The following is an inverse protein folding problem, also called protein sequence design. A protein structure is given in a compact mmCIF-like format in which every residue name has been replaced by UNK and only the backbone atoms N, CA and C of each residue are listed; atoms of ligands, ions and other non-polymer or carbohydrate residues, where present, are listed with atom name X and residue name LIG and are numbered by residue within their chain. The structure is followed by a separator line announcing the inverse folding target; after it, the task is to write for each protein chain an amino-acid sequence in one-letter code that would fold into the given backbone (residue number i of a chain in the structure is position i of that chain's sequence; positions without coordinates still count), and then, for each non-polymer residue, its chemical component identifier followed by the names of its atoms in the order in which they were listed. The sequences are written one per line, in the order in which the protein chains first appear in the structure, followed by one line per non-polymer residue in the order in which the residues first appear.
data_IF_868503876423
#
_entry.id   IF_868503876423
#
_cell.length_a   1.000
_cell.length_b   1.000
_cell.length_c   1.000
_cell.angle_alpha   90.00
_cell.angle_beta   90.00
_cell.angle_gamma   90.00
#
_symmetry.space_group_name_H-M   'P 1'
#
loop_
_entity.id
_entity.type
_entity.pdbx_description
1 polymer ?
#
# COMPACT_ATOMS: atom_id res chain seq x y z
N UNK A 1 -17.13 -8.23 5.69
CA UNK A 1 -17.29 -6.70 5.92
C UNK A 1 -16.87 -6.09 4.74
N UNK A 2 -17.42 -5.07 4.07
CA UNK A 2 -16.42 -3.97 3.14
C UNK A 2 -16.45 -3.01 4.30
N UNK A 3 -15.34 -2.22 4.06
CA UNK A 3 -14.74 -1.10 4.62
C UNK A 3 -14.98 -0.22 3.51
N UNK A 4 -15.43 1.11 4.58
CA UNK A 4 -15.59 2.20 3.76
C UNK A 4 -14.00 2.72 3.11
N UNK A 5 -13.72 3.41 1.99
CA UNK A 5 -12.25 3.92 1.53
C UNK A 5 -12.69 5.67 2.21
N UNK A 6 -11.83 6.27 3.06
CA UNK A 6 -9.75 5.10 3.87
C UNK A 6 -10.29 4.79 5.14
N UNK A 7 -9.74 3.57 5.08
CA UNK A 7 -10.10 3.01 6.46
C UNK A 7 -8.59 3.21 7.10
N UNK A 8 -8.91 2.52 8.60
CA UNK A 8 -7.93 2.10 9.65
C UNK A 8 -8.24 0.65 9.77
N UNK A 9 -7.25 -0.74 9.65
CA UNK A 9 -7.83 -1.83 9.69
C UNK A 9 -6.63 -1.82 11.04
N UNK A 10 -6.70 -2.92 11.98
CA UNK A 10 -6.20 -3.79 13.23
C UNK A 10 -5.98 -5.25 12.71
N UNK A 11 -4.89 -5.57 13.15
CA UNK A 11 -4.71 -7.23 12.59
C UNK A 11 -3.12 -7.41 13.07
N UNK A 12 -3.01 -8.35 14.44
CA UNK A 12 -2.00 -8.84 15.16
C UNK A 12 -0.85 -8.35 15.79
N UNK A 13 -2.00 -7.13 16.42
CA UNK A 13 -1.27 -5.77 17.12
C UNK A 13 -0.56 -5.08 16.22
N UNK A 14 -1.26 -4.81 15.00
CA UNK A 14 -1.02 -4.02 14.12
C UNK A 14 -1.56 -3.04 13.51
N UNK A 15 -1.51 -2.00 13.03
CA UNK A 15 -2.70 -1.04 12.53
C UNK A 15 -2.09 -0.30 11.41
N UNK A 16 -2.60 -0.39 10.38
CA UNK A 16 -2.52 -0.44 8.55
C UNK A 16 -3.88 0.71 8.15
N UNK A 17 -3.22 1.92 7.52
CA UNK A 17 -4.08 2.73 6.88
C UNK A 17 -4.37 2.32 5.03
N UNK A 18 -5.47 1.97 5.10
CA UNK A 18 -5.53 1.76 3.37
C UNK A 18 -6.23 2.79 2.88
N UNK A 19 -6.23 2.94 1.63
CA UNK A 19 -6.59 3.87 0.56
C UNK A 19 -7.13 3.63 -0.68
N UNK A 20 -7.29 4.32 -1.77
CA UNK A 20 -7.06 3.71 -3.23
C UNK A 20 -6.27 4.69 -3.72
N UNK A 21 -6.58 6.42 -3.54
CA UNK A 21 -5.38 7.37 -4.14
C UNK A 21 -6.62 8.15 -4.11
N UNK A 22 -5.95 9.52 -5.10
CA UNK A 22 -7.13 10.74 -4.99
C UNK A 22 -6.04 11.46 -6.03
N UNK A 23 -6.21 12.26 -6.99
CA UNK A 23 -6.37 13.14 -8.22
C UNK A 23 -5.12 12.80 -8.76
N UNK A 24 -3.92 13.22 -8.96
CA UNK A 24 -3.14 12.72 -9.63
C UNK A 24 -1.88 11.49 -9.00
N UNK A 25 -1.19 11.15 -9.35
CA UNK A 25 -0.33 10.12 -9.09
C UNK A 25 0.62 10.66 -7.87
N UNK A 26 1.39 11.43 -8.27
CA UNK A 26 2.22 12.45 -7.81
C UNK A 26 1.61 13.17 -6.25
N UNK A 27 0.13 13.58 -6.51
CA UNK A 27 -0.20 13.70 -5.37
C UNK A 27 -0.38 12.53 -4.58
N UNK A 28 -1.00 11.79 -5.00
CA UNK A 28 -1.06 10.06 -4.31
C UNK A 28 -0.36 9.69 -3.30
N UNK A 29 1.03 9.70 -3.89
CA UNK A 29 2.19 9.65 -3.70
C UNK A 29 2.49 10.07 -2.22
N UNK A 30 2.27 11.45 -2.71
CA UNK A 30 2.67 12.52 -1.18
C UNK A 30 1.95 11.99 -0.45
N UNK A 31 0.57 12.25 -0.46
CA UNK A 31 -0.49 12.35 0.49
C UNK A 31 -0.20 10.93 1.32
N UNK A 32 -0.11 9.75 0.06
CA UNK A 32 0.55 8.20 0.95
C UNK A 32 1.39 8.47 1.59
N UNK A 33 2.81 8.68 1.82
CA UNK A 33 4.02 8.99 2.45
C UNK A 33 3.67 10.08 4.24
N UNK A 34 2.85 11.59 3.42
CA UNK A 34 2.62 12.17 4.30
C UNK A 34 1.47 11.30 5.44
N UNK A 35 0.79 10.38 5.09
CA UNK A 35 0.26 10.14 5.99
C UNK A 35 0.77 9.23 6.82
N UNK A 36 1.84 8.33 6.29
CA UNK A 36 2.50 7.21 7.01
C UNK A 36 3.52 8.12 8.00
N UNK A 37 4.11 9.78 7.91
CA UNK A 37 4.84 10.11 8.05
C UNK A 37 4.11 10.75 9.29
N UNK A 38 2.77 10.47 9.64
CA UNK A 38 2.28 11.51 10.76
C UNK A 38 1.50 10.87 11.03
N UNK A 39 0.75 10.03 10.97
CA UNK A 39 -0.40 8.78 11.46
C UNK A 39 0.43 8.06 12.51
N UNK A 40 0.31 7.21 13.35
CA UNK A 40 0.60 5.99 14.03
C UNK A 40 -0.34 4.73 13.94
N UNK A 41 0.88 4.02 12.60
CA UNK A 41 -0.04 3.46 11.50
C UNK A 41 1.49 2.27 11.41
N UNK A 42 1.46 0.94 11.70
CA UNK A 42 2.76 0.42 10.99
C UNK A 42 2.93 0.68 9.54
N UNK A 43 1.89 0.96 8.75
CA UNK A 43 1.84 0.99 7.34
C UNK A 43 0.59 1.12 6.34
N UNK A 44 1.26 2.10 5.48
CA UNK A 44 0.22 2.83 4.56
C UNK A 44 0.05 1.97 2.97
N UNK A 45 -1.08 1.47 2.46
CA UNK A 45 -1.84 1.06 1.75
C UNK A 45 -1.96 1.76 0.51
N UNK A 46 -1.71 1.89 -0.46
CA UNK A 46 -2.25 2.47 -1.06
C UNK A 46 -2.12 1.79 -3.04
N UNK A 47 -3.75 2.19 -3.94
CA UNK A 47 -3.56 2.17 -5.10
C UNK A 47 -3.21 3.41 -6.31
N UNK A 48 -4.14 3.22 -6.97
CA UNK A 48 -4.86 4.44 -7.98
C UNK A 48 -3.52 4.62 -8.95
N UNK A 49 -2.10 4.33 -8.61
CA UNK A 49 -0.90 4.82 -9.70
C UNK A 49 -0.22 3.33 -10.50
N UNK A 50 -0.94 2.43 -10.11
CA UNK A 50 -0.72 1.03 -11.09
C UNK A 50 0.72 0.59 -11.31
N UNK A 51 1.55 1.47 -9.93
CA UNK A 51 2.84 1.27 -9.60
C UNK A 51 3.19 0.21 -8.70
N UNK A 52 3.81 -0.76 -8.85
CA UNK A 52 4.06 -1.45 -7.85
C UNK A 52 5.27 -0.40 -6.77
N UNK A 53 5.03 -0.27 -5.82
CA UNK A 53 6.23 0.27 -4.94
C UNK A 53 6.31 -0.40 -3.50
N UNK A 54 7.16 -0.12 -2.93
CA UNK A 54 7.51 -0.89 -1.53
C UNK A 54 8.76 -0.31 -0.87
N UNK A 55 8.19 0.61 0.29
CA UNK A 55 9.15 1.37 0.89
C UNK A 55 9.14 1.35 2.23
N UNK A 56 10.03 1.52 2.94
CA UNK A 56 10.09 1.74 4.47
C UNK A 56 10.71 3.00 4.92
N UNK A 57 9.90 3.40 5.91
CA UNK A 57 10.43 4.58 7.11
C UNK A 57 10.37 4.09 8.15
N UNK A 58 11.75 3.57 8.74
CA UNK A 58 12.18 3.42 9.97
C UNK A 58 11.92 1.58 9.32
N UNK A 59 10.62 1.23 11.04
CA UNK A 59 10.19 0.28 11.27
C UNK A 59 9.10 0.29 10.14
N UNK A 60 8.14 0.98 9.82
CA UNK A 60 7.19 1.26 9.14
C UNK A 60 6.79 0.84 7.65
N UNK A 61 6.10 0.50 6.88
CA UNK A 61 5.99 0.06 5.41
C UNK A 61 4.90 1.23 4.70
N UNK A 62 5.27 1.48 3.49
CA UNK A 62 4.57 2.33 2.34
C UNK A 62 4.15 1.48 1.66
N UNK A 63 3.15 0.70 1.02
CA UNK A 63 3.22 -0.30 -0.01
C UNK A 63 1.79 -0.26 -1.26
N UNK A 64 2.34 -0.23 -2.55
CA UNK A 64 1.52 -0.22 -3.35
C UNK A 64 1.33 -1.34 -3.90
N UNK A 65 0.84 -2.12 -4.54
CA UNK A 65 0.95 -3.57 -5.05
C UNK A 65 0.91 -3.40 -6.53
N UNK A 66 0.97 -2.30 -7.00
CA UNK A 66 1.05 -2.18 -8.76
C UNK A 66 -0.51 -2.51 -9.44
N UNK A 67 -0.70 -3.05 -10.17
CA UNK A 67 -2.10 -3.09 -10.50
C UNK A 67 -2.29 -4.95 -11.29
N UNK A 68 -3.26 -5.32 -10.66
CA UNK A 68 -3.29 -6.69 -11.32
C UNK A 68 -4.08 -7.14 -12.58
N UNK A 69 -4.66 -6.15 -13.29
CA UNK A 69 -4.48 -6.46 -14.71
C UNK A 69 -3.72 -6.40 -15.76
N UNK A 70 -2.36 -5.67 -15.27
CA UNK A 70 -0.85 -5.07 -16.16
C UNK A 70 -1.40 -4.71 -17.00
N UNK A 71 -2.39 -3.87 -17.30
CA UNK A 71 -2.84 -3.00 -18.27
C UNK A 71 -1.87 -2.17 -19.07
N UNK A 72 -1.44 -1.03 -17.89
CA UNK A 72 -1.26 0.06 -17.93
C UNK A 72 0.62 -0.05 -17.92
N UNK A 73 1.29 -0.84 -17.05
CA UNK A 73 2.57 -1.36 -16.69
C UNK A 73 2.87 -2.18 -17.28
N UNK A 74 2.08 -3.42 -18.51
CA UNK A 74 2.63 -4.79 -18.76
C UNK A 74 2.99 -5.57 -17.64
N UNK A 75 2.80 -5.42 -16.06
CA UNK A 75 3.12 -5.75 -14.68
C UNK A 75 1.87 -6.18 -14.49
N UNK A 76 1.78 -7.28 -13.97
CA UNK A 76 0.27 -7.92 -13.41
C UNK A 76 1.04 -8.38 -12.08
N UNK A 77 0.64 -7.83 -10.82
CA UNK A 77 1.48 -8.05 -9.76
C UNK A 77 0.54 -7.97 -8.12
N UNK A 78 0.43 -8.65 -7.32
CA UNK A 78 0.07 -8.90 -5.82
C UNK A 78 1.34 -8.97 -5.09
N UNK A 79 1.33 -8.58 -3.70
CA UNK A 79 1.71 -8.49 -2.82
C UNK A 79 1.19 -9.08 -1.66
N UNK A 80 1.96 -10.15 -1.55
CA UNK A 80 2.06 -10.88 0.52
C UNK A 80 3.33 -10.11 1.23
N UNK A 81 2.20 -9.62 2.43
CA UNK A 81 2.92 -9.68 3.47
C UNK A 81 2.94 -9.80 4.64
N UNK A 82 3.89 -10.05 5.50
CA UNK A 82 3.89 -10.94 6.67
C UNK A 82 3.96 -10.15 8.24
N UNK A 83 2.26 -9.87 8.65
CA UNK A 83 2.20 -9.06 9.46
C UNK A 83 3.32 -9.27 10.68
N UNK A 84 4.09 -10.18 10.89
CA UNK A 84 5.03 -10.39 12.04
C UNK A 84 6.22 -9.35 12.00
N UNK A 85 6.61 -8.91 10.77
CA UNK A 85 8.02 -8.84 10.58
C UNK A 85 7.92 -7.44 9.49
N UNK A 86 6.79 -7.36 8.44
CA UNK A 86 6.52 -6.45 7.72
C UNK A 86 7.18 -6.82 6.38
N UNK A 87 7.65 -7.92 6.67
CA UNK A 87 8.53 -8.87 4.95
C UNK A 87 7.26 -8.85 4.02
N UNK A 88 7.78 -8.47 2.73
CA UNK A 88 7.40 -9.00 1.34
C UNK A 88 7.26 -9.64 0.12
N UNK A 89 6.69 -10.09 -0.24
CA UNK A 89 6.91 -10.91 -1.54
C UNK A 89 6.24 -10.31 -2.63
N UNK A 90 6.62 -10.01 -3.56
CA UNK A 90 6.26 -9.66 -4.95
C UNK A 90 5.56 -10.63 -5.61
N UNK A 91 4.56 -11.04 -6.23
CA UNK A 91 4.29 -12.40 -6.94
C UNK A 91 3.87 -11.64 -8.15
N UNK A 92 4.66 -11.61 -9.23
CA UNK A 92 3.94 -11.89 -10.79
C UNK A 92 2.88 -12.61 -11.10
N UNK A 93 1.76 -12.45 -11.54
CA UNK A 93 0.83 -13.36 -12.34
C UNK A 93 0.57 -13.20 -13.68
N UNK A 94 1.75 -14.25 -14.38
CA UNK A 94 1.99 -14.58 -15.92
C UNK A 94 -0.04 -14.54 -16.73
#
# INVERSE_FOLDING_TARGET
RLLSNPCIVEYENRSFYLMHGYSSTDFTEKLARAVLEKLDVDGVFYGHTHRLLIDRIGDRILLNPGEVCGYLTGRSTVVILDTRDLSTRVIELT
#
